data_IF_788494328114
#
_entry.id   IF_788494328114
#
_cell.length_a   1.000
_cell.length_b   1.000
_cell.length_c   1.000
_cell.angle_alpha   90.00
_cell.angle_beta   90.00
_cell.angle_gamma   90.00
#
_symmetry.space_group_name_H-M   'P 1'
#
loop_
_entity.id
_entity.type
_entity.pdbx_description
1 polymer ?
#
# COMPACT_ATOMS: atom_id res chain seq x y z
N UNK A 1 35.82 -10.54 9.87
CA UNK A 1 35.33 -10.81 10.87
C UNK A 1 33.98 -11.10 11.32
N UNK A 2 33.48 -12.09 10.66
CA UNK A 2 32.05 -12.46 11.29
C UNK A 2 31.46 -12.90 13.01
N UNK A 3 31.34 -11.67 13.43
CA UNK A 3 31.27 -12.69 14.62
C UNK A 3 29.98 -12.55 15.65
N UNK A 4 28.89 -12.95 15.75
CA UNK A 4 28.12 -13.40 16.77
C UNK A 4 26.53 -13.07 16.51
N UNK A 5 26.44 -13.77 16.01
CA UNK A 5 25.09 -14.15 16.00
C UNK A 5 24.84 -15.98 16.87
N UNK A 6 25.23 -15.57 17.82
CA UNK A 6 24.90 -16.75 18.60
C UNK A 6 23.59 -17.32 18.51
N UNK A 7 23.70 -18.52 17.53
CA UNK A 7 22.27 -19.00 17.57
C UNK A 7 21.82 -19.87 18.49
N UNK A 8 20.68 -19.11 19.30
CA UNK A 8 19.66 -19.42 20.51
C UNK A 8 19.29 -20.70 20.24
N UNK A 9 19.89 -21.96 21.10
CA UNK A 9 19.18 -22.91 20.81
C UNK A 9 17.76 -23.49 20.84
N UNK A 10 16.97 -24.02 20.03
CA UNK A 10 15.64 -24.17 19.91
C UNK A 10 14.81 -24.24 20.98
N UNK A 11 15.39 -24.66 22.26
CA UNK A 11 14.78 -24.91 23.23
C UNK A 11 14.89 -23.24 24.20
N UNK A 12 15.43 -22.02 23.48
CA UNK A 12 15.59 -21.44 24.17
C UNK A 12 14.95 -19.99 22.90
N UNK A 13 14.31 -20.56 22.13
CA UNK A 13 13.20 -20.04 21.27
C UNK A 13 11.23 -20.41 21.55
N UNK A 14 11.54 -21.53 21.99
CA UNK A 14 10.03 -22.23 22.79
C UNK A 14 9.26 -21.44 23.12
N UNK A 15 10.31 -20.53 24.56
CA UNK A 15 8.81 -19.45 25.04
C UNK A 15 8.74 -18.73 24.39
N UNK A 16 9.39 -18.02 23.52
CA UNK A 16 9.47 -16.79 22.54
C UNK A 16 8.47 -17.14 21.68
N UNK A 17 8.77 -18.33 20.70
CA UNK A 17 7.54 -18.63 19.94
C UNK A 17 5.86 -19.26 20.83
N UNK A 18 5.51 -19.48 22.29
CA UNK A 18 4.68 -19.75 22.43
C UNK A 18 4.40 -17.95 22.72
N UNK A 19 4.71 -16.60 23.14
CA UNK A 19 4.26 -15.63 23.04
C UNK A 19 3.72 -14.99 21.78
N UNK A 20 4.41 -15.68 20.69
CA UNK A 20 4.15 -15.47 19.36
C UNK A 20 2.43 -15.90 19.23
N UNK A 21 2.19 -17.21 19.56
CA UNK A 21 1.31 -17.63 19.60
C UNK A 21 0.00 -17.25 20.22
N UNK A 22 -0.04 -16.22 20.86
CA UNK A 22 -1.50 -15.23 21.60
C UNK A 22 -2.17 -14.71 20.55
N UNK A 23 -3.27 -14.99 20.49
CA UNK A 23 -4.20 -14.68 19.90
C UNK A 23 -4.37 -13.42 19.99
N UNK A 24 -4.63 -12.45 19.47
CA UNK A 24 -4.33 -10.74 19.44
C UNK A 24 -5.63 -10.61 19.02
N UNK A 25 -6.94 -11.20 18.88
CA UNK A 25 -8.33 -10.97 18.12
C UNK A 25 -8.74 -9.66 17.82
N UNK A 26 -8.07 -8.24 18.88
CA UNK A 26 -8.64 -7.41 18.83
C UNK A 26 -7.70 -6.25 18.31
N UNK A 27 -6.08 -6.82 18.74
CA UNK A 27 -5.22 -5.68 17.67
C UNK A 27 -4.26 -6.71 16.95
N UNK A 28 -3.94 -5.44 16.08
CA UNK A 28 -2.19 -5.60 15.51
C UNK A 28 -1.29 -6.34 16.36
N UNK A 29 0.05 -6.68 15.95
CA UNK A 29 1.15 -6.66 16.67
C UNK A 29 1.70 -5.39 17.12
N UNK A 30 2.39 -4.82 18.51
CA UNK A 30 2.37 -3.71 18.51
C UNK A 30 3.70 -3.27 17.88
N UNK A 31 4.55 -4.45 17.35
CA UNK A 31 6.05 -4.27 17.32
C UNK A 31 6.03 -4.25 16.26
N UNK A 32 5.43 -4.51 14.87
CA UNK A 32 4.92 -4.05 13.54
C UNK A 32 4.35 -3.01 13.62
N UNK A 33 3.13 -2.56 13.75
CA UNK A 33 2.76 -0.87 13.79
C UNK A 33 3.63 0.17 14.40
N UNK A 34 4.82 -0.20 15.80
CA UNK A 34 5.92 0.66 15.93
C UNK A 34 6.77 0.77 14.65
N UNK A 35 7.19 -0.01 13.74
CA UNK A 35 7.79 -0.42 12.96
C UNK A 35 7.42 0.46 11.55
N UNK A 36 6.16 0.15 11.31
CA UNK A 36 5.34 1.14 10.38
C UNK A 36 5.75 2.39 10.62
N UNK A 37 4.78 2.46 11.53
CA UNK A 37 5.08 4.27 12.04
C UNK A 37 6.47 4.97 12.03
N UNK A 38 7.24 4.37 12.54
CA UNK A 38 8.95 5.04 12.96
C UNK A 38 9.65 4.46 11.21
N UNK A 39 9.75 3.62 10.38
CA UNK A 39 10.29 3.20 9.62
C UNK A 39 10.12 3.04 7.92
N UNK A 40 8.78 2.64 8.07
CA UNK A 40 7.96 2.46 6.26
C UNK A 40 7.01 4.16 6.46
N UNK A 41 5.81 4.56 6.89
CA UNK A 41 5.20 5.80 6.61
C UNK A 41 6.14 6.85 6.00
N UNK A 42 7.54 6.99 7.09
CA UNK A 42 8.12 8.50 7.05
C UNK A 42 9.02 8.58 5.57
N UNK A 43 9.29 7.07 5.08
CA UNK A 43 9.65 7.54 3.94
C UNK A 43 8.63 7.82 2.49
N UNK A 44 7.55 7.80 2.73
CA UNK A 44 6.33 8.19 2.24
C UNK A 44 5.82 9.75 2.46
N UNK A 45 6.47 10.27 3.86
CA UNK A 45 6.16 11.26 3.81
C UNK A 45 4.69 11.24 4.94
N UNK A 46 4.15 10.43 5.57
CA UNK A 46 3.37 9.86 6.21
C UNK A 46 3.69 9.56 7.82
N UNK A 47 2.67 10.49 8.35
CA UNK A 47 2.58 10.39 10.04
C UNK A 47 1.39 9.75 10.49
N UNK A 48 1.35 9.24 11.49
CA UNK A 48 -0.24 8.64 11.72
C UNK A 48 0.22 8.00 13.30
N UNK A 49 -0.80 7.98 14.12
CA UNK A 49 -0.61 6.90 15.22
C UNK A 49 -0.83 5.71 14.85
N UNK A 50 -0.88 5.29 16.00
CA UNK A 50 -1.48 3.43 15.81
C UNK A 50 -3.02 2.69 15.48
N UNK A 51 -3.45 3.64 15.88
CA UNK A 51 -4.90 3.79 16.10
C UNK A 51 -5.59 4.00 14.21
N UNK A 52 -4.82 4.98 13.71
CA UNK A 52 -4.88 4.94 11.96
C UNK A 52 -4.26 3.98 10.81
N UNK A 53 -3.87 2.78 11.85
CA UNK A 53 -2.98 1.57 10.95
C UNK A 53 -4.14 0.63 11.84
N UNK A 54 -4.34 -0.45 10.13
CA UNK A 54 -4.83 -1.45 10.11
C UNK A 54 -3.96 -2.41 9.51
N UNK A 55 -3.19 -3.83 9.82
CA UNK A 55 -2.65 -4.53 9.46
C UNK A 55 -3.26 -5.59 8.69
N UNK A 56 -3.09 -6.17 7.06
CA UNK A 56 -4.13 -6.47 6.19
C UNK A 56 -3.52 -7.78 5.46
N UNK A 57 -4.35 -8.51 4.96
CA UNK A 57 -3.55 -9.80 4.39
C UNK A 57 -3.44 -9.79 2.47
N UNK A 58 -2.23 -8.60 2.60
CA UNK A 58 -1.79 -7.88 1.61
C UNK A 58 -2.51 -6.70 1.41
N UNK A 59 -2.32 -6.08 -0.12
CA UNK A 59 -3.47 -5.06 -0.65
C UNK A 59 -4.41 -5.23 -1.22
N UNK A 60 -4.69 -6.13 -1.52
CA UNK A 60 -5.91 -6.58 -2.28
C UNK A 60 -7.13 -7.17 -1.12
N UNK A 61 -6.55 -7.48 0.04
CA UNK A 61 -7.79 -7.75 0.68
C UNK A 61 -7.84 -6.02 1.76
N UNK A 62 -6.85 -5.33 2.08
CA UNK A 62 -7.43 -4.19 2.00
C UNK A 62 -8.11 -3.02 1.64
N UNK A 63 -8.32 -3.47 -0.12
CA UNK A 63 -8.92 -2.72 -1.00
C UNK A 63 -10.79 -3.61 -0.75
N UNK A 64 -10.42 -4.92 -0.35
CA UNK A 64 -11.83 -5.22 -0.47
C UNK A 64 -12.88 -5.01 0.92
N UNK A 65 -11.83 -4.48 2.30
CA UNK A 65 -12.45 -4.01 3.15
C UNK A 65 -13.32 -2.54 3.14
N UNK A 66 -12.26 -1.79 2.34
CA UNK A 66 -12.52 -0.49 2.17
C UNK A 66 -13.92 -0.26 0.67
N UNK A 67 -13.75 -1.48 0.27
CA UNK A 67 -14.80 -1.62 -0.85
C UNK A 67 -16.22 -1.90 -0.62
N UNK A 68 -16.17 -2.79 0.72
CA UNK A 68 -16.95 -3.57 1.60
C UNK A 68 -17.91 -2.54 2.70
N UNK A 69 -17.09 -1.06 3.29
CA UNK A 69 -17.55 -0.44 4.14
C UNK A 69 -18.00 1.28 2.85
N UNK A 70 -17.43 1.31 1.85
CA UNK A 70 -17.92 2.53 1.15
C UNK A 70 -18.25 2.50 0.04
N UNK A 71 -18.68 1.21 -0.86
CA UNK A 71 -19.34 0.89 -1.65
C UNK A 71 -20.46 -0.13 -1.41
N UNK A 72 -21.70 1.17 -2.02
CA UNK A 72 -23.13 0.23 -1.62
C UNK A 72 -23.51 0.03 -3.43
N UNK A 73 -24.94 -0.15 -3.85
CA UNK A 73 -25.54 0.08 -5.09
C UNK A 73 -26.02 1.47 -5.24
N UNK A 74 -25.26 2.05 -6.49
CA UNK A 74 -25.40 3.46 -6.73
C UNK A 74 -24.52 4.16 -6.04
N UNK A 75 -22.94 3.81 -5.14
CA UNK A 75 -21.93 4.51 -5.73
C UNK A 75 -20.86 4.79 -6.77
N UNK A 76 -20.79 6.15 -7.54
CA UNK A 76 -19.86 5.78 -8.51
C UNK A 76 -18.51 5.50 -8.09
N UNK A 77 -17.84 5.31 -8.86
CA UNK A 77 -16.04 4.60 -8.35
C UNK A 77 -15.45 4.99 -9.46
N UNK A 78 -14.74 6.28 -9.93
CA UNK A 78 -13.52 6.28 -10.66
C UNK A 78 -12.35 5.25 -10.72
N UNK A 79 -12.04 4.33 -11.65
CA UNK A 79 -10.99 4.00 -11.76
C UNK A 79 -9.82 4.41 -13.11
N UNK A 80 -8.76 4.29 -13.00
CA UNK A 80 -7.66 4.15 -13.99
C UNK A 80 -7.72 3.61 -15.25
N UNK A 81 -7.68 3.76 -16.19
CA UNK A 81 -7.87 3.03 -17.42
C UNK A 81 -6.98 3.34 -18.29
N UNK A 82 -5.76 2.19 -18.80
CA UNK A 82 -5.72 0.63 -18.44
C UNK A 82 -5.66 0.61 -16.55
N UNK A 83 -6.10 -0.09 -15.97
CA UNK A 83 -5.57 -0.25 -14.11
C UNK A 83 -5.93 -1.59 -14.12
N UNK A 84 -5.67 -1.90 -12.98
CA UNK A 84 -5.40 -3.49 -12.16
C UNK A 84 -7.34 -4.07 -12.21
N UNK A 85 -7.35 -4.88 -13.04
CA UNK A 85 -8.60 -6.06 -13.21
C UNK A 85 -9.01 -6.37 -11.63
N UNK A 86 -8.22 -6.97 -11.32
CA UNK A 86 -8.91 -7.65 -9.74
C UNK A 86 -9.44 -6.40 -8.62
N UNK A 87 -8.89 -5.09 -8.90
CA UNK A 87 -9.74 -4.23 -8.16
C UNK A 87 -11.24 -3.59 -8.88
N UNK A 88 -10.81 -3.62 -10.62
CA UNK A 88 -12.21 -3.44 -10.86
C UNK A 88 -13.61 -4.49 -10.05
N UNK A 89 -13.00 -5.79 -10.17
CA UNK A 89 -13.71 -6.82 -9.83
C UNK A 89 -14.54 -6.86 -8.56
N UNK A 90 -13.32 -6.56 -7.39
CA UNK A 90 -14.20 -6.38 -6.17
C UNK A 90 -15.03 -5.11 -6.11
N UNK A 91 -14.86 -3.97 -6.85
CA UNK A 91 -15.68 -3.03 -6.50
C UNK A 91 -16.74 -3.41 -7.40
N UNK A 92 -16.91 -3.82 -8.12
CA UNK A 92 -18.17 -4.85 -9.05
C UNK A 92 -19.18 -5.63 -8.45
N UNK A 93 -18.52 -6.40 -7.28
CA UNK A 93 -19.46 -6.95 -6.30
C UNK A 93 -20.66 -5.57 -5.80
N UNK A 94 -20.34 -4.60 -5.73
CA UNK A 94 -20.66 -3.42 -4.68
C UNK A 94 -21.97 -2.72 -5.22
N UNK A 95 -21.20 -2.17 -6.61
CA UNK A 95 -21.91 -1.17 -7.76
C UNK A 95 -21.59 -1.68 -8.98
N UNK A 96 -22.55 -0.98 -10.03
CA UNK A 96 -22.15 -1.71 -11.99
C UNK A 96 -21.34 -0.20 -11.91
N UNK A 97 -21.73 1.10 -11.60
CA UNK A 97 -21.18 1.94 -11.54
C UNK A 97 -19.56 2.63 -11.42
N UNK A 98 -18.62 1.75 -12.25
CA UNK A 98 -17.28 1.78 -12.24
C UNK A 98 -17.02 2.75 -13.57
N UNK A 99 -16.91 4.14 -13.85
CA UNK A 99 -16.23 4.64 -14.50
C UNK A 99 -14.74 4.86 -14.70
N UNK A 100 -14.61 4.62 -16.16
CA UNK A 100 -12.76 4.24 -16.36
C UNK A 100 -12.64 5.61 -16.69
N UNK A 101 -11.39 6.60 -15.81
CA UNK A 101 -10.17 7.75 -16.35
C UNK A 101 -9.05 7.03 -17.31
N UNK A 102 -9.14 7.93 -18.13
CA UNK A 102 -7.89 7.55 -18.70
C UNK A 102 -6.39 8.04 -18.21
N UNK A 103 -5.44 7.49 -18.62
CA UNK A 103 -4.27 7.94 -18.32
C UNK A 103 -3.51 8.79 -19.18
N UNK A 104 -2.48 9.68 -18.68
CA UNK A 104 -1.18 9.92 -19.52
C UNK A 104 -0.04 10.26 -19.06
N UNK A 105 0.97 10.04 -19.24
CA UNK A 105 2.31 10.64 -19.33
C UNK A 105 2.27 10.95 -17.80
N UNK A 106 1.40 11.84 -17.02
CA UNK A 106 1.22 12.36 -15.68
C UNK A 106 0.57 11.76 -14.92
N UNK A 107 0.07 10.58 -15.25
CA UNK A 107 -1.35 9.61 -14.42
C UNK A 107 -2.55 9.77 -15.00
N UNK A 108 -3.43 10.12 -13.92
CA UNK A 108 -4.58 9.74 -14.10
C UNK A 108 -5.32 11.44 -14.74
N UNK A 109 -6.29 10.89 -15.66
CA UNK A 109 -6.72 12.42 -16.11
C UNK A 109 -7.76 13.07 -15.39
N UNK A 110 -7.83 13.70 -14.56
CA UNK A 110 -8.16 14.25 -13.52
C UNK A 110 -8.87 15.39 -13.78
N UNK A 111 -8.94 15.76 -15.32
CA UNK A 111 -9.92 17.11 -15.82
C UNK A 111 -11.16 15.77 -16.34
N UNK A 112 -11.15 14.64 -16.49
CA UNK A 112 -12.50 13.67 -16.26
C UNK A 112 -13.17 13.13 -15.77
N UNK A 113 -12.59 13.40 -14.29
CA UNK A 113 -13.37 13.04 -12.97
C UNK A 113 -14.47 14.45 -12.58
N UNK A 114 -15.82 13.49 -12.83
CA UNK A 114 -16.48 14.61 -12.43
C UNK A 114 -17.51 14.59 -10.97
N UNK A 115 -18.11 15.42 -10.40
CA UNK A 115 -18.62 15.44 -9.21
C UNK A 115 -19.31 14.49 -8.50
N UNK A 116 -20.10 14.01 -9.76
CA UNK A 116 -20.75 12.66 -9.11
C UNK A 116 -19.98 11.60 -8.68
N UNK A 117 -18.45 11.64 -9.19
CA UNK A 117 -17.93 10.42 -8.26
C UNK A 117 -17.58 10.29 -6.32
N UNK A 118 -17.91 9.63 -6.22
CA UNK A 118 -17.89 9.64 -4.76
C UNK A 118 -16.29 8.78 -4.60
N UNK A 119 -16.21 7.88 -5.12
CA UNK A 119 -14.93 7.05 -4.58
C UNK A 119 -13.85 6.88 -5.94
N UNK A 120 -12.41 7.43 -5.71
CA UNK A 120 -11.30 7.20 -6.92
C UNK A 120 -10.35 6.59 -6.09
N UNK A 121 -9.87 5.44 -7.09
CA UNK A 121 -9.09 4.42 -7.16
C UNK A 121 -7.65 4.60 -7.88
N UNK A 122 -6.86 4.68 -7.27
CA UNK A 122 -5.50 5.24 -8.14
C UNK A 122 -4.00 4.88 -7.88
N UNK A 123 -3.31 4.58 -8.74
CA UNK A 123 -1.98 3.76 -8.00
C UNK A 123 -0.58 4.89 -8.52
N UNK A 124 -0.93 6.01 -7.49
CA UNK A 124 -0.08 7.51 -8.55
C UNK A 124 1.58 6.85 -8.40
N UNK A 125 2.08 6.29 -7.54
CA UNK A 125 3.83 6.15 -7.36
C UNK A 125 4.33 5.35 -8.17
N UNK A 126 3.42 4.17 -8.73
CA UNK A 126 3.63 3.09 -10.27
C UNK A 126 2.55 2.86 -10.42
N UNK A 127 2.25 3.50 -11.41
CA UNK A 127 0.87 3.68 -12.46
C UNK A 127 0.78 1.66 -12.98
N UNK A 128 -0.63 1.56 -12.60
CA UNK A 128 -0.65 -0.44 -13.02
C UNK A 128 -1.35 -0.39 -14.17
N UNK A 129 -1.05 -0.97 -15.32
CA UNK A 129 -0.05 -1.37 -15.97
C UNK A 129 1.57 -0.16 -16.39
N UNK A 130 1.13 0.61 -16.52
CA UNK A 130 2.16 1.61 -17.24
C UNK A 130 3.43 1.76 -16.80
N UNK A 131 3.56 2.12 -15.71
CA UNK A 131 4.61 2.07 -14.78
C UNK A 131 4.92 4.03 -14.59
N UNK A 132 3.52 4.63 -15.00
CA UNK A 132 3.69 6.16 -15.09
C UNK A 132 3.60 6.70 -14.05
N UNK A 133 4.30 7.79 -13.22
CA UNK A 133 4.67 7.92 -11.72
C UNK A 133 3.41 9.28 -12.23
N UNK A 134 2.38 9.47 -11.42
CA UNK A 134 1.72 10.68 -11.09
C UNK A 134 2.37 12.12 -10.82
N UNK A 135 2.49 13.03 -11.41
CA UNK A 135 2.79 13.99 -11.48
C UNK A 135 2.55 15.37 -10.20
N UNK A 136 3.61 15.82 -9.20
CA UNK A 136 3.07 16.95 -8.45
C UNK A 136 1.90 17.96 -9.16
N UNK A 137 2.24 18.38 -9.09
CA UNK A 137 0.99 19.22 -10.27
C UNK A 137 -0.74 18.46 -10.12
N UNK A 138 -0.64 16.89 -10.98
CA UNK A 138 -1.36 16.13 -10.97
C UNK A 138 -2.15 15.61 -9.58
N UNK A 139 -1.07 15.04 -8.49
CA UNK A 139 -1.78 15.09 -7.54
C UNK A 139 -2.50 16.21 -6.46
N UNK A 140 -1.56 17.57 -6.74
CA UNK A 140 -2.44 18.39 -6.13
C UNK A 140 -3.84 18.94 -6.68
N UNK A 141 -4.28 18.63 -7.88
CA UNK A 141 -5.08 18.51 -8.95
C UNK A 141 -6.40 18.10 -8.26
N UNK A 142 -6.57 16.57 -8.05
CA UNK A 142 -6.59 15.67 -7.85
C UNK A 142 -7.13 15.70 -5.70
N UNK A 143 -6.45 15.98 -5.23
CA UNK A 143 -6.50 16.70 -3.89
C UNK A 143 -7.66 17.32 -3.70
N UNK A 144 -7.18 18.72 -4.42
CA UNK A 144 -8.25 19.64 -4.78
C UNK A 144 -9.66 19.14 -4.95
N UNK A 145 -9.62 18.72 -5.88
CA UNK A 145 -11.06 17.90 -6.91
C UNK A 145 -11.91 17.55 -5.37
N UNK A 146 -10.73 16.26 -4.91
CA UNK A 146 -11.55 14.96 -3.90
C UNK A 146 -12.23 15.97 -2.50
N UNK A 147 -11.18 17.16 -2.03
CA UNK A 147 -12.07 18.42 -1.33
C UNK A 147 -13.26 18.77 -1.58
N UNK A 148 -13.31 19.22 -2.92
CA UNK A 148 -14.18 20.35 -3.28
C UNK A 148 -15.30 19.27 -3.51
N UNK A 149 -15.61 17.87 -3.79
CA UNK A 149 -16.99 17.57 -4.12
C UNK A 149 -16.54 16.31 -2.96
N UNK A 150 -16.24 16.04 -1.86
CA UNK A 150 -15.91 15.02 -1.13
C UNK A 150 -15.76 14.11 -1.00
N UNK A 151 -15.00 13.58 -2.14
CA UNK A 151 -14.55 11.96 -2.81
C UNK A 151 -13.64 11.60 -1.76
N UNK A 152 -13.51 10.18 -1.90
CA UNK A 152 -12.97 9.73 -1.04
C UNK A 152 -11.72 9.08 -2.21
N UNK A 153 -10.13 9.58 -1.64
CA UNK A 153 -9.20 8.83 -2.84
C UNK A 153 -8.45 7.56 -2.28
N UNK A 154 -8.59 6.20 -2.46
CA UNK A 154 -8.00 5.16 -2.39
C UNK A 154 -6.05 5.17 -3.78
N UNK A 155 -5.27 5.29 -2.10
CA UNK A 155 -4.23 5.40 -2.89
C UNK A 155 -3.61 3.86 -2.46
N UNK A 156 -3.38 3.07 -3.94
CA UNK A 156 -2.90 1.76 -3.38
C UNK A 156 -0.92 2.10 -4.32
N UNK A 157 -0.14 2.11 -3.05
CA UNK A 157 0.83 2.49 -3.11
C UNK A 157 2.24 1.10 -3.15
N UNK A 158 1.53 -0.01 -3.82
CA UNK A 158 2.13 -1.25 -3.56
C UNK A 158 3.58 -1.19 -3.99
N UNK A 159 4.43 -0.65 -4.70
CA UNK A 159 5.38 -0.79 -4.87
C UNK A 159 6.56 0.66 -5.11
N UNK A 160 6.12 1.80 -4.03
CA UNK A 160 6.61 3.03 -3.97
C UNK A 160 8.26 2.96 -3.89
N UNK A 161 8.74 1.80 -2.84
CA UNK A 161 10.17 1.42 -2.59
C UNK A 161 10.83 0.80 -3.36
N UNK A 162 10.29 0.46 -4.64
CA UNK A 162 11.21 0.07 -6.00
C UNK A 162 11.72 0.93 -7.06
N UNK A 163 11.06 1.97 -7.17
CA UNK A 163 11.69 3.32 -7.63
C UNK A 163 12.80 3.66 -7.79
N UNK A 164 13.87 2.88 -8.49
CA UNK A 164 15.15 3.65 -8.99
C UNK A 164 15.44 4.20 -10.21
N UNK A 165 14.81 5.04 -10.41
CA UNK A 165 15.02 6.12 -11.51
C UNK A 165 15.10 7.45 -11.02
N UNK A 166 13.69 7.89 -9.99
CA UNK A 166 13.68 8.86 -9.69
C UNK A 166 13.45 8.95 -8.43
N UNK A 167 13.41 10.01 -7.01
CA UNK A 167 13.29 10.34 -6.19
C UNK A 167 11.83 10.50 -5.96
N UNK A 168 11.17 9.27 -4.74
CA UNK A 168 9.46 9.27 -4.98
C UNK A 168 8.95 10.35 -5.01
N UNK A 169 7.98 11.08 -5.62
CA UNK A 169 7.62 11.99 -5.25
C UNK A 169 6.35 11.61 -3.91
N UNK A 170 6.11 12.68 -2.94
CA UNK A 170 5.53 12.31 -1.93
C UNK A 170 4.00 11.43 -1.60
N UNK A 171 3.50 10.82 -1.37
CA UNK A 171 1.94 10.30 -1.04
C UNK A 171 1.25 11.29 -1.44
N UNK A 172 -0.16 10.91 -1.82
CA UNK A 172 -1.52 11.71 -1.47
C UNK A 172 -1.60 11.73 0.02
N UNK A 173 -1.18 10.85 0.48
CA UNK A 173 -2.25 10.82 1.77
C UNK A 173 -1.00 11.75 2.54
N UNK A 174 0.49 11.81 2.19
CA UNK A 174 1.28 12.88 2.66
C UNK A 174 0.62 14.39 2.10
N UNK A 175 0.17 14.49 1.35
CA UNK A 175 -0.16 15.77 1.25
C UNK A 175 -1.54 15.94 1.36
N UNK A 176 -2.52 15.14 2.03
CA UNK A 176 -3.79 15.55 2.24
C UNK A 176 -4.22 16.11 3.80
N UNK A 177 -4.69 17.16 3.71
CA UNK A 177 -5.11 17.76 4.55
C UNK A 177 -6.18 17.57 5.30
N UNK A 178 -7.26 16.64 4.35
CA UNK A 178 -8.46 17.40 4.68
C UNK A 178 -9.08 15.81 4.63
N UNK A 179 -8.14 14.51 5.32
CA UNK A 179 -8.68 13.11 5.52
C UNK A 179 -9.72 12.43 4.78
N UNK A 180 -9.18 12.84 3.22
CA UNK A 180 -9.92 12.50 2.04
C UNK A 180 -8.94 11.19 1.40
N UNK A 181 -7.87 10.69 1.66
CA UNK A 181 -6.95 9.71 1.42
C UNK A 181 -7.25 8.69 2.07
N UNK A 182 -7.26 7.01 1.54
CA UNK A 182 -7.42 6.02 2.40
C UNK A 182 -5.49 5.52 1.57
N UNK A 183 -4.72 5.30 2.49
CA UNK A 183 -3.25 4.87 1.89
C UNK A 183 -3.31 3.34 1.63
N UNK A 184 -3.11 2.53 0.98
CA UNK A 184 -2.67 1.52 1.16
C UNK A 184 -1.53 1.01 0.55
N UNK A 185 -0.33 0.45 1.70
CA UNK A 185 0.56 -0.34 1.75
C UNK A 185 0.98 -1.83 1.42
N UNK A 186 1.93 -2.52 0.53
CA UNK A 186 1.86 -3.70 0.75
C UNK A 186 3.92 -3.92 1.05
N UNK A 187 3.59 -5.10 1.63
CA UNK A 187 5.04 -5.87 1.90
C UNK A 187 5.38 -7.14 1.27
N UNK A 188 4.06 -7.53 0.49
CA UNK A 188 4.52 -9.03 -0.48
C UNK A 188 5.50 -8.34 -1.41
N UNK A 189 5.12 -7.40 -2.42
CA UNK A 189 6.22 -7.90 -3.83
C UNK A 189 8.01 -7.11 -2.33
N UNK A 190 8.09 -6.33 -2.03
CA UNK A 190 9.04 -5.76 -1.09
C UNK A 190 9.82 -7.33 -0.38
N UNK A 191 9.50 -8.05 0.55
CA UNK A 191 9.53 -9.20 1.04
C UNK A 191 9.89 -10.19 0.39
N UNK A 192 8.53 -10.75 0.52
CA UNK A 192 7.92 -12.11 0.19
C UNK A 192 6.80 -12.08 -0.87
N UNK A 193 6.57 -12.76 -1.37
CA UNK A 193 4.67 -12.71 -1.92
C UNK A 193 3.46 -13.45 -0.86
N UNK A 194 4.55 -14.52 -0.16
CA UNK A 194 4.41 -15.70 0.27
C UNK A 194 3.75 -15.03 1.70
N UNK A 195 4.09 -13.88 2.36
CA UNK A 195 3.85 -13.32 3.32
C UNK A 195 2.72 -12.74 3.51
N UNK A 196 2.09 -12.62 2.70
CA UNK A 196 0.36 -11.77 2.25
C UNK A 196 0.55 -10.82 3.28
N UNK A 197 1.06 -9.56 3.87
CA UNK A 197 1.25 -8.63 4.50
C UNK A 197 0.95 -7.62 3.95
N UNK A 198 -0.02 -6.26 4.07
CA UNK A 198 -0.21 -5.61 4.09
C UNK A 198 -0.65 -4.55 5.21
N UNK A 199 -0.74 -3.71 4.44
CA UNK A 199 -1.39 -2.32 5.36
C UNK A 199 -2.27 -1.37 5.06
N UNK A 200 -3.18 -0.61 5.94
CA UNK A 200 -3.97 0.38 5.43
C UNK A 200 -3.67 1.65 6.31
N UNK A 201 -3.73 2.92 6.20
CA UNK A 201 -3.96 4.21 6.94
C UNK A 201 -4.61 5.27 6.19
N UNK A 202 -5.95 5.40 7.31
CA UNK A 202 -7.20 5.79 7.24
C UNK A 202 -7.51 6.85 8.47
N UNK A 203 -8.32 7.62 8.67
CA UNK A 203 -9.32 8.00 9.49
C UNK A 203 -9.29 6.91 11.07
N UNK A 204 -9.15 7.26 12.16
CA UNK A 204 -9.20 6.32 13.14
C UNK A 204 -10.49 5.62 13.29
N UNK A 205 -11.64 6.38 12.82
CA UNK A 205 -13.22 6.04 12.54
C UNK A 205 -13.40 4.70 11.92
N UNK A 206 -12.82 4.92 10.34
CA UNK A 206 -12.60 4.13 9.40
C UNK A 206 -12.05 2.34 9.71
N UNK A 207 -10.65 2.94 10.45
CA UNK A 207 -9.99 2.02 10.83
C UNK A 207 -10.72 1.05 12.12
N UNK A 208 -11.56 1.53 12.47
CA UNK A 208 -11.88 0.88 14.13
C UNK A 208 -13.13 -0.30 13.23
N UNK A 209 -13.97 0.50 11.82
CA UNK A 209 -14.79 -0.31 11.51
C UNK A 209 -14.00 -1.58 10.75
N UNK A 210 -13.21 -1.07 10.08
CA UNK A 210 -12.23 -2.21 8.94
C UNK A 210 -11.47 -3.01 9.61
N UNK A 211 -11.51 -2.80 11.62
CA UNK A 211 -11.23 -3.97 12.22
C UNK A 211 -12.16 -4.42 12.44
N UNK A 212 -13.34 -4.69 12.65
CA UNK A 212 -14.62 -5.26 13.06
C UNK A 212 -14.73 -6.18 11.75
N UNK A 213 -15.04 -5.45 10.61
CA UNK A 213 -14.91 -6.27 9.28
C UNK A 213 -14.04 -7.26 9.42
N UNK A 214 -13.04 -6.55 9.28
CA UNK A 214 -11.52 -7.53 9.43
C UNK A 214 -11.63 -9.05 10.16
N UNK A 215 -12.60 -8.87 11.47
CA UNK A 215 -12.42 -9.85 11.91
C UNK A 215 -13.29 -10.68 11.95
N UNK A 216 -14.54 -10.26 11.16
CA UNK A 216 -15.84 -11.40 10.88
C UNK A 216 -15.10 -12.27 9.61
N UNK A 217 -14.29 -11.54 8.43
CA UNK A 217 -13.48 -12.18 7.44
C UNK A 217 -12.77 -13.37 7.78
N UNK A 218 -11.66 -12.70 8.45
CA UNK A 218 -10.24 -14.08 9.04
C UNK A 218 -9.90 -13.83 9.87
N UNK A 219 -11.00 -13.18 11.03
CA UNK A 219 -10.25 -13.12 12.29
C UNK A 219 -9.36 -11.75 12.49
N UNK A 220 -8.13 -12.82 12.61
CA UNK A 220 -6.68 -11.66 12.63
C UNK A 220 -5.71 -12.11 11.75
N UNK A 221 -4.62 -11.24 11.25
CA UNK A 221 -3.40 -11.76 10.76
C UNK A 221 -2.69 -12.71 11.55
N UNK A 222 -2.00 -13.37 11.02
CA UNK A 222 -0.90 -14.62 11.77
C UNK A 222 -0.43 -13.74 12.31
N UNK A 223 0.18 -13.76 13.69
CA UNK A 223 1.22 -13.63 14.46
C UNK A 223 2.50 -13.27 14.33
N UNK A 224 2.53 -14.59 13.60
CA UNK A 224 3.81 -14.81 13.17
C UNK A 224 4.66 -14.03 12.10
N UNK A 225 3.47 -13.78 10.92
CA UNK A 225 4.16 -13.04 9.92
C UNK A 225 4.36 -11.56 10.40
N UNK A 226 3.35 -11.22 11.40
CA UNK A 226 3.51 -10.04 11.78
C UNK A 226 4.67 -9.15 12.44
N UNK A 227 5.36 -10.63 13.69
CA UNK A 227 6.30 -10.22 14.52
C UNK A 227 7.43 -10.53 13.68
N UNK A 228 7.64 -11.17 12.83
CA UNK A 228 8.62 -11.99 11.91
C UNK A 228 9.54 -10.36 11.13
N UNK A 229 8.11 -9.83 10.05
CA UNK A 229 8.50 -8.41 9.65
C UNK A 229 8.82 -7.42 10.69
N UNK A 230 8.43 -7.39 11.56
CA UNK A 230 8.52 -6.51 12.82
C UNK A 230 10.17 -6.42 13.05
N UNK A 231 10.24 -7.47 13.40
CA UNK A 231 11.88 -8.11 13.47
C UNK A 231 13.33 -7.70 12.13
N UNK A 232 12.36 -7.96 11.35
CA UNK A 232 13.22 -7.73 10.17
C UNK A 232 13.42 -6.18 9.58
N UNK A 233 12.61 -5.61 9.63
CA UNK A 233 12.45 -3.77 10.33
C UNK A 233 12.96 -3.32 10.72
N UNK A 234 13.06 -4.07 12.06
CA UNK A 234 13.66 -3.38 13.28
C UNK A 234 15.32 -3.68 13.01
N UNK A 235 15.54 -4.84 12.46
CA UNK A 235 16.67 -5.28 12.49
C UNK A 235 17.67 -4.10 11.59
N UNK A 236 16.95 -3.72 10.49
CA UNK A 236 17.43 -2.98 9.57
C UNK A 236 17.89 -3.35 7.91
N UNK A 237 17.30 -5.10 8.79
CA UNK A 237 17.43 -5.66 7.01
C UNK A 237 16.62 -5.06 6.07
N UNK A 238 15.32 -4.18 6.19
CA UNK A 238 14.21 -3.46 5.15
C UNK A 238 14.26 -2.71 4.39
N UNK A 239 15.57 -1.59 5.09
CA UNK A 239 16.24 -0.82 3.86
C UNK A 239 17.58 -1.38 3.25
N UNK A 240 18.33 -2.11 3.57
CA UNK A 240 19.05 -2.84 3.15
C UNK A 240 18.69 -3.40 1.64
N UNK A 241 17.47 -4.41 1.78
CA UNK A 241 16.88 -4.96 0.63
C UNK A 241 16.94 -4.03 -0.01
N UNK A 242 16.03 -3.02 0.02
CA UNK A 242 15.26 -1.94 -0.72
C UNK A 242 16.60 -1.99 -1.62
N UNK A 243 18.06 -1.27 -0.92
CA UNK A 243 19.07 -0.73 -1.49
C UNK A 243 19.76 -1.40 -2.38
N UNK A 244 19.44 -3.14 -2.34
CA UNK A 244 20.15 -3.87 -3.18
C UNK A 244 18.91 -4.07 -4.29
N UNK A 245 17.56 -3.58 -4.36
CA UNK A 245 16.62 -4.09 -4.93
C UNK A 245 16.81 -3.14 -5.81
N UNK A 246 16.98 -1.85 -5.24
CA UNK A 246 16.48 -0.55 -6.43
C UNK A 246 17.99 -0.65 -7.09
N UNK A 247 19.49 -1.07 -6.96
CA UNK A 247 20.76 -0.95 -7.58
C UNK A 247 20.46 -1.98 -8.54
N UNK A 248 20.32 -3.33 -8.45
CA UNK A 248 19.92 -4.55 -9.42
C UNK A 248 18.88 -3.96 -10.42
N UNK A 249 17.49 -3.07 -10.06
CA UNK A 249 16.70 -3.15 -11.12
C UNK A 249 17.47 -1.78 -12.04
N UNK A 250 18.33 -1.18 -10.90
CA UNK A 250 19.00 -0.20 -12.42
C UNK A 250 19.75 -0.65 -13.26
N UNK A 251 20.37 -1.54 -12.84
CA UNK A 251 21.51 -2.46 -13.77
C UNK A 251 20.50 -3.19 -14.89
N UNK A 252 19.46 -3.32 -14.14
CA UNK A 252 18.97 -4.23 -15.46
C UNK A 252 18.26 -3.39 -16.10
N UNK A 253 17.75 -2.18 -15.90
CA UNK A 253 17.17 -1.01 -16.97
C UNK A 253 18.16 -0.81 -18.16
N UNK A 254 19.46 -0.65 -17.54
CA UNK A 254 20.55 0.11 -17.97
C UNK A 254 21.01 -0.96 -19.30
N UNK A 255 21.25 -2.57 -18.92
CA UNK A 255 20.92 -3.49 -19.77
C UNK A 255 19.69 -3.55 -20.80
N UNK A 256 18.78 -3.44 -20.36
CA UNK A 256 17.76 -3.28 -21.09
C UNK A 256 17.62 -2.22 -22.58
N UNK A 257 17.23 -0.95 -22.09
CA UNK A 257 17.40 0.24 -22.80
C UNK A 257 19.16 -0.27 -23.39
N UNK A 258 20.01 -0.70 -23.12
CA UNK A 258 21.19 -0.75 -24.59
C UNK A 258 20.95 -1.46 -25.52
N UNK A 259 20.01 -2.83 -24.70
CA UNK A 259 19.33 -3.15 -25.76
C UNK A 259 18.55 -3.16 -26.97
N UNK A 260 17.74 -2.61 -26.63
CA UNK A 260 16.06 -2.20 -26.99
C UNK A 260 16.89 -0.59 -27.96
N UNK A 261 17.98 -0.18 -27.59
CA UNK A 261 18.54 1.09 -28.90
C UNK A 261 19.69 0.87 -29.83
N UNK A 262 19.95 -0.62 -29.89
CA UNK A 262 20.92 -1.38 -30.59
C UNK A 262 20.30 -1.87 -31.97
N UNK A 263 19.13 -2.73 -31.54
CA UNK A 263 18.03 -2.86 -32.04
C UNK A 263 16.37 -2.27 -32.41
N UNK A 264 17.10 -1.18 -33.37
CA UNK A 264 15.41 -0.57 -33.41
C UNK A 264 14.39 -1.30 -34.04
N UNK A 265 13.33 -1.42 -33.51
CA UNK A 265 12.13 -2.26 -33.98
C UNK A 265 11.95 -1.57 -35.64
#
# INVERSE_FOLDING_TARGET
MMNGVRSLGIRQLFPEIQKWNIDHVDSDDPSLIKQIQSKVLPKRGIWANKDQILITSGSQNAIYIIASLLAKQGTVIAMENPGYPDVRNIFSFRTDNIVPIGIDKDGILVDEIKPEIDIIFTTPSHQYPTGVTMSMERRNKLLSIAKENQMVIIEDDYEAEVNFLRKPNPSLKSLDKDNNVIYVGSFSKAFAPGLRLGYMVAPEAFVKEARALRRLMIRHIPANNQRSVALFIGLGHYHNMFTKIQKTNKERWGLINEKINQEPL
#
